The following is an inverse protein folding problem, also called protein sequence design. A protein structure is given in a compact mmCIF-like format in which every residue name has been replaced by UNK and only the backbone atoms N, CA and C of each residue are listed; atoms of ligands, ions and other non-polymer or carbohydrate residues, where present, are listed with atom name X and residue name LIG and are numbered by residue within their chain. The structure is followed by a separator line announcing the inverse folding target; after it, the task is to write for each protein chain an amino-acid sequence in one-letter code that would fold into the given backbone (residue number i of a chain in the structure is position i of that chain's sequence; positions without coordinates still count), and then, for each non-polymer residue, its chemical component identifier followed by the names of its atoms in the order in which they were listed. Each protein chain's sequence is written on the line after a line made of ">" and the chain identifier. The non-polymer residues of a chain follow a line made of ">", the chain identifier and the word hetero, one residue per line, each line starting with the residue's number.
data_IF_188481022752
#
_entry.id   IF_188481022752
#
_cell.length_a   1.000
_cell.length_b   1.000
_cell.length_c   1.000
_cell.angle_alpha   90.00
_cell.angle_beta   90.00
_cell.angle_gamma   90.00
#
_symmetry.space_group_name_H-M   'P 1'
#
loop_
_entity.id
_entity.type
_entity.pdbx_description
1 polymer ?
#
# COMPACT_ATOMS: atom_id res chain seq x y z
N UNK A 1 4.14 0.00 24.76
CA UNK A 1 4.40 0.11 23.54
C UNK A 1 4.87 1.07 23.27
N UNK A 2 6.69 1.43 22.92
CA UNK A 2 6.70 2.90 22.27
C UNK A 2 6.69 2.90 20.93
N UNK A 3 7.24 4.28 20.38
CA UNK A 3 7.25 4.72 19.22
C UNK A 3 8.41 4.30 18.16
N UNK A 4 9.88 3.79 19.10
CA UNK A 4 10.48 3.36 18.40
C UNK A 4 10.21 1.59 17.97
N UNK A 5 9.52 1.30 19.03
CA UNK A 5 8.88 -0.45 18.72
C UNK A 5 8.32 -0.42 17.95
N UNK A 6 7.17 0.88 17.36
CA UNK A 6 5.97 0.59 16.36
C UNK A 6 6.88 0.63 15.17
N UNK A 7 7.75 2.08 14.85
CA UNK A 7 8.30 2.14 13.89
C UNK A 7 9.49 0.98 13.47
N UNK A 8 10.01 0.18 14.33
CA UNK A 8 10.77 -0.99 13.94
C UNK A 8 9.94 -1.87 13.37
N UNK A 9 8.84 -2.09 14.15
CA UNK A 9 7.65 -3.43 13.10
C UNK A 9 7.64 -2.86 11.95
N UNK A 10 7.02 -1.07 11.28
CA UNK A 10 6.91 -0.92 10.52
C UNK A 10 8.30 -0.86 9.19
N UNK A 11 9.00 -1.02 10.06
CA UNK A 11 10.53 -1.08 8.97
C UNK A 11 10.64 -2.55 8.60
N UNK A 12 10.17 -3.51 9.58
CA UNK A 12 10.20 -4.98 9.36
C UNK A 12 9.20 -5.48 8.35
N UNK A 13 7.57 -4.46 8.87
CA UNK A 13 6.72 -5.15 7.58
C UNK A 13 7.13 -4.66 6.23
N UNK A 14 7.90 -3.31 6.30
CA UNK A 14 8.48 -2.99 4.79
C UNK A 14 9.50 -3.97 3.99
N UNK A 15 10.10 -4.07 5.07
CA UNK A 15 10.85 -5.10 4.69
C UNK A 15 10.61 -6.52 3.76
N UNK A 16 9.87 -7.24 4.67
CA UNK A 16 9.36 -8.33 4.35
C UNK A 16 8.32 -8.26 3.13
N UNK A 17 7.72 -7.48 2.43
CA UNK A 17 7.36 -7.06 1.09
C UNK A 17 7.99 -6.42 0.06
N UNK A 18 9.39 -6.65 0.49
CA UNK A 18 10.57 -6.24 -0.36
C UNK A 18 10.63 -4.51 -0.37
N UNK A 19 10.46 -4.02 0.33
CA UNK A 19 10.94 -2.50 0.21
C UNK A 19 9.71 -1.89 -0.72
N UNK A 20 8.53 -2.60 -1.33
CA UNK A 20 7.36 -2.22 -2.27
C UNK A 20 6.18 -0.49 -1.16
N UNK A 21 6.25 0.49 -1.85
CA UNK A 21 5.41 1.31 -1.24
C UNK A 21 5.84 2.04 0.24
N UNK A 22 4.89 2.17 0.89
CA UNK A 22 5.41 2.54 2.64
C UNK A 22 4.09 2.50 3.14
N UNK A 23 4.52 2.05 4.38
CA UNK A 23 3.32 1.62 5.54
C UNK A 23 2.72 2.70 6.20
N UNK A 24 1.95 3.73 6.56
CA UNK A 24 1.27 4.64 7.47
C UNK A 24 0.91 4.17 8.56
N UNK A 25 1.13 4.47 9.76
CA UNK A 25 -0.03 4.43 11.15
C UNK A 25 -0.81 5.92 11.17
N UNK A 26 -1.30 6.34 11.29
CA UNK A 26 -2.29 7.53 11.38
C UNK A 26 -2.93 7.08 13.12
N UNK A 27 -2.89 8.19 13.82
CA UNK A 27 -3.59 7.91 15.25
C UNK A 27 -4.78 9.19 15.15
N UNK A 28 -5.77 8.83 16.11
CA UNK A 28 -7.10 9.60 16.39
C UNK A 28 -6.58 10.23 17.70
N UNK A 29 -6.13 11.87 17.78
CA UNK A 29 -6.13 12.65 19.00
C UNK A 29 -7.57 12.61 19.80
N UNK A 30 -8.69 11.60 20.06
CA UNK A 30 -9.93 12.22 20.52
C UNK A 30 -9.23 11.17 21.76
N UNK A 31 -8.29 10.54 22.07
CA UNK A 31 -8.04 10.18 23.62
C UNK A 31 -8.52 8.18 23.81
N UNK A 32 -9.41 8.24 22.75
CA UNK A 32 -8.90 6.49 21.81
C UNK A 32 -8.08 6.51 21.73
N UNK A 33 -7.05 5.58 21.72
CA UNK A 33 -6.09 4.92 21.19
C UNK A 33 -6.53 4.27 20.13
N UNK A 34 -7.09 4.51 19.66
CA UNK A 34 -7.64 4.23 17.87
C UNK A 34 -6.67 4.40 17.23
N UNK A 35 -6.68 4.06 15.89
CA UNK A 35 -6.10 4.57 14.84
C UNK A 35 -6.26 3.58 13.48
N UNK A 36 -5.63 3.74 12.43
CA UNK A 36 -5.44 2.84 10.95
C UNK A 36 -4.24 3.18 10.42
N UNK A 37 -4.09 1.61 9.35
CA UNK A 37 -2.75 1.62 9.55
C UNK A 37 -3.39 1.03 7.47
N UNK A 38 -2.36 2.02 6.70
CA UNK A 38 -2.29 2.01 5.16
C UNK A 38 -1.27 1.70 4.54
N UNK A 39 -1.27 0.93 3.44
CA UNK A 39 0.14 0.96 2.24
C UNK A 39 -0.57 1.35 1.32
N UNK A 40 0.43 2.49 1.22
CA UNK A 40 0.44 3.21 0.35
C UNK A 40 1.57 2.89 -1.30
N UNK A 41 1.40 2.22 -2.36
CA UNK A 41 2.35 2.03 -3.34
C UNK A 41 1.96 2.31 -4.25
N UNK A 42 2.84 1.88 -5.67
CA UNK A 42 2.91 3.19 -6.25
C UNK A 42 3.01 1.65 -8.04
N UNK A 43 1.81 1.04 -8.23
CA UNK A 43 1.68 -0.10 -9.46
C UNK A 43 2.94 0.10 -10.31
N UNK A 44 3.03 1.44 -11.16
CA UNK A 44 4.04 1.62 -11.62
C UNK A 44 4.32 2.91 -11.55
N UNK A 45 5.58 3.28 -11.73
CA UNK A 45 6.76 4.82 -11.63
C UNK A 45 5.97 5.99 -12.01
N UNK A 46 4.91 5.26 -13.23
CA UNK A 46 4.17 6.49 -13.72
C UNK A 46 2.83 7.11 -12.86
N UNK A 47 2.41 5.82 -12.75
CA UNK A 47 1.14 5.92 -12.05
C UNK A 47 0.76 7.29 -10.47
N UNK A 48 -0.16 7.74 -10.35
CA UNK A 48 -0.26 7.72 -9.00
C UNK A 48 -0.40 6.88 -7.73
N UNK A 49 -0.16 7.31 -6.28
CA UNK A 49 -0.03 6.38 -5.43
C UNK A 49 -1.56 5.60 -5.45
N UNK A 50 -1.54 4.46 -4.79
CA UNK A 50 -3.09 3.50 -4.55
C UNK A 50 -2.68 3.53 -3.25
N UNK A 51 -3.64 3.53 -2.59
CA UNK A 51 -3.70 3.12 -1.29
C UNK A 51 -4.73 1.90 -0.41
N UNK A 52 -4.25 1.65 0.05
CA UNK A 52 -5.01 0.53 0.75
C UNK A 52 -4.89 0.01 2.02
N UNK A 53 -6.20 0.18 2.78
CA UNK A 53 -6.34 -0.01 4.17
C UNK A 53 -6.22 -1.34 4.74
N UNK A 54 -4.98 -1.44 6.15
CA UNK A 54 -4.47 -2.61 5.90
C UNK A 54 -5.28 -3.15 7.84
N UNK A 55 -5.67 -2.27 8.45
CA UNK A 55 -6.29 -2.32 9.92
C UNK A 55 -6.89 -1.24 10.78
N UNK A 56 -7.74 -1.40 11.41
CA UNK A 56 -7.71 -0.25 12.55
C UNK A 56 -8.05 -0.55 13.59
N UNK A 57 -8.70 0.31 14.55
CA UNK A 57 -8.57 0.07 16.13
C UNK A 57 -7.18 0.12 16.84
N UNK A 58 -6.89 -0.36 18.21
CA UNK A 58 -5.84 -0.09 18.76
C UNK A 58 -4.94 -0.10 18.12
N UNK A 59 -3.50 0.36 18.17
CA UNK A 59 -2.22 0.05 18.09
C UNK A 59 -1.70 -1.25 17.78
N UNK A 60 -2.25 -2.37 19.01
CA UNK A 60 -2.03 -3.54 19.06
C UNK A 60 -2.62 -3.86 17.62
N UNK A 61 -3.92 -3.68 17.44
CA UNK A 61 -4.63 -4.53 16.57
C UNK A 61 -4.17 -3.78 15.40
N UNK A 62 -3.80 -2.87 14.75
CA UNK A 62 -3.16 -2.33 13.73
C UNK A 62 -2.05 -2.59 13.17
N UNK A 63 -0.76 -2.94 14.15
CA UNK A 63 -0.17 -4.01 13.78
C UNK A 63 0.25 -5.91 13.79
N UNK A 64 -0.76 -6.43 14.59
CA UNK A 64 -1.51 -7.57 14.26
C UNK A 64 -2.21 -7.56 13.05
N UNK A 65 -2.75 -6.71 12.38
CA UNK A 65 -3.47 -6.32 11.25
C UNK A 65 -2.29 -6.70 9.92
N UNK A 66 -1.36 -5.52 10.45
CA UNK A 66 0.12 -5.57 9.52
C UNK A 66 0.76 -6.51 9.85
N UNK A 67 1.03 -7.49 10.35
CA UNK A 67 1.92 -9.04 10.30
C UNK A 67 0.78 -10.02 9.08
N UNK A 68 -0.44 -9.89 9.83
CA UNK A 68 -1.17 -10.80 8.63
C UNK A 68 -1.42 -10.14 7.33
N UNK A 69 -1.22 -8.79 7.01
CA UNK A 69 -1.09 -8.43 5.46
C UNK A 69 0.23 -8.44 5.09
N UNK A 70 1.18 -8.79 5.46
CA UNK A 70 2.62 -8.97 5.15
C UNK A 70 2.79 -10.66 5.14
N UNK A 71 2.28 -11.41 5.70
CA UNK A 71 2.19 -12.94 5.36
C UNK A 71 1.44 -12.94 3.91
N UNK A 72 0.43 -12.74 4.01
CA UNK A 72 -0.16 -13.13 2.81
C UNK A 72 -0.22 -11.80 1.71
N UNK A 73 1.17 -10.78 1.42
CA UNK A 73 1.26 -9.93 0.59
C UNK A 73 1.70 -10.96 -0.97
N UNK A 74 0.99 -10.37 -1.26
CA UNK A 74 1.15 -10.92 -3.15
C UNK A 74 1.29 -9.58 -4.25
N UNK A 75 2.67 -9.18 -4.13
CA UNK A 75 2.55 -8.09 -5.23
C UNK A 75 2.19 -8.53 -6.37
N UNK A 76 1.48 -7.70 -6.95
CA UNK A 76 0.98 -7.32 -8.13
C UNK A 76 1.60 -7.19 -9.29
N UNK A 77 1.78 -7.56 -9.94
CA UNK A 77 3.40 -7.36 -11.44
C UNK A 77 2.47 -6.48 -12.25
N UNK A 78 3.55 -5.52 -12.44
CA UNK A 78 3.12 -4.26 -13.35
C UNK A 78 2.27 -4.40 -14.12
N UNK A 79 1.94 -3.95 -15.13
CA UNK A 79 1.28 -4.14 -16.32
C UNK A 79 2.39 -5.01 -17.98
N UNK A 80 3.46 -4.24 -17.52
CA UNK A 80 4.35 -3.85 -17.97
C UNK A 80 5.03 -5.42 -18.10
N UNK A 81 5.55 -5.77 -16.83
CA UNK A 81 5.93 -7.48 -16.52
C UNK A 81 5.22 -8.79 -16.93
N UNK A 82 3.43 -8.33 -16.51
CA UNK A 82 2.80 -8.92 -17.52
C UNK A 82 2.73 -9.02 -18.87
N UNK A 83 3.01 -7.88 -19.71
CA UNK A 83 3.11 -7.87 -20.73
C UNK A 83 4.37 -8.52 -21.69
N UNK A 84 5.27 -8.31 -20.86
CA UNK A 84 6.62 -8.94 -21.36
C UNK A 84 6.16 -10.68 -21.13
N UNK A 85 5.72 -11.16 -20.10
CA UNK A 85 5.78 -12.66 -19.52
C UNK A 85 4.51 -13.32 -20.51
N UNK A 86 3.88 -12.37 -21.34
CA UNK A 86 2.63 -13.29 -22.42
C UNK A 86 3.00 -12.64 -23.65
N UNK A 87 4.18 -12.50 -24.16
CA UNK A 87 5.40 -11.77 -25.08
C UNK A 87 4.25 -11.08 -26.00
N UNK A 88 3.46 -9.96 -25.41
CA UNK A 88 3.23 -8.65 -26.15
C UNK A 88 4.76 -7.96 -26.44
N UNK A 89 4.35 -7.18 -27.87
CA UNK A 89 5.63 -6.23 -27.58
C UNK A 89 5.70 -5.01 -26.96
N UNK A 90 6.57 -4.49 -26.79
CA UNK A 90 6.43 -3.38 -25.35
C UNK A 90 5.28 -2.09 -26.02
N UNK A 91 4.31 -1.94 -25.39
CA UNK A 91 3.47 -1.22 -26.07
C UNK A 91 3.78 0.04 -25.81
N UNK A 92 3.95 0.76 -26.20
CA UNK A 92 4.19 2.35 -25.79
C UNK A 92 3.31 2.55 -25.01
N UNK A 93 3.70 3.65 -24.16
CA UNK A 93 3.06 3.94 -22.77
C UNK A 93 1.82 4.70 -23.52
N UNK A 94 0.89 3.96 -23.02
CA UNK A 94 -0.64 4.33 -23.33
C UNK A 94 -1.00 6.00 -23.25
N UNK A 95 -0.38 6.39 -23.90
CA UNK A 95 -1.20 7.77 -24.15
C UNK A 95 -2.70 7.48 -23.66
N UNK A 96 -3.11 8.56 -22.55
CA UNK A 96 -3.74 8.17 -21.74
C UNK A 96 -5.11 8.61 -23.13
N UNK A 97 -6.07 7.98 -23.69
CA UNK A 97 -7.32 8.12 -24.26
C UNK A 97 -8.08 7.42 -22.89
N UNK A 98 -8.40 9.08 -22.66
CA UNK A 98 -8.83 8.65 -21.46
C UNK A 98 -10.69 8.78 -22.07
N UNK A 99 -11.27 8.16 -20.87
CA UNK A 99 -12.72 7.87 -20.64
C UNK A 99 -13.15 7.62 -19.38
N UNK A 100 -12.71 7.12 -18.14
CA UNK A 100 -13.05 7.02 -17.05
C UNK A 100 -12.73 8.39 -16.10
N UNK A 101 -13.99 9.40 -16.14
CA UNK A 101 -13.68 10.21 -14.81
C UNK A 101 -14.27 9.59 -13.58
N UNK A 102 -13.60 9.97 -12.70
CA UNK A 102 -13.53 9.44 -11.13
C UNK A 102 -14.62 11.27 -11.04
N UNK A 103 -15.71 11.07 -10.72
CA UNK A 103 -16.54 11.92 -9.99
C UNK A 103 -16.59 12.11 -8.42
N UNK A 104 -14.74 12.77 -7.85
CA UNK A 104 -15.16 13.34 -6.68
C UNK A 104 -16.27 14.21 -6.32
N UNK A 105 -16.94 14.07 -5.78
CA UNK A 105 -18.18 14.96 -5.03
C UNK A 105 -17.82 15.43 -4.28
N UNK A 106 -17.48 17.30 -3.73
CA UNK A 106 -17.29 17.95 -2.43
C UNK A 106 -18.04 17.52 -1.59
#
# INVERSE_FOLDING_TARGET
>A
MTIEEVQSRLRAAHARIGHEGRFALTLTLTGTEDGYITHWFRPDPHAFEDCRAVGSGSIAECLAALDRYVETYRRQPTTEEVGRTIGLPDMPPRAHLGTSFLIAAE
#
